data_IF_263123187801
#
_entry.id   IF_263123187801
#
_cell.length_a   1.000
_cell.length_b   1.000
_cell.length_c   1.000
_cell.angle_alpha   90.00
_cell.angle_beta   90.00
_cell.angle_gamma   90.00
#
_symmetry.space_group_name_H-M   'P 1'
#
loop_
_entity.id
_entity.type
_entity.pdbx_description
1 polymer ?
#
# COMPACT_ATOMS: atom_id res chain seq x y z
N UNK A 1 10.58 4.97 17.23
CA UNK A 1 10.77 3.83 16.48
C UNK A 1 11.22 4.19 15.14
N UNK A 2 11.93 3.87 14.71
CA UNK A 2 13.03 3.44 13.32
C UNK A 2 11.75 3.43 12.58
N UNK A 3 11.44 3.90 11.29
CA UNK A 3 10.93 3.39 10.21
C UNK A 3 11.23 2.82 9.13
N UNK A 4 11.24 1.52 9.01
CA UNK A 4 11.68 0.42 8.10
C UNK A 4 10.65 0.04 6.98
N UNK A 5 10.71 0.84 5.87
CA UNK A 5 10.11 0.69 4.44
C UNK A 5 9.55 -0.77 4.34
N UNK A 6 11.16 -1.13 3.82
CA UNK A 6 10.80 -2.94 3.63
C UNK A 6 9.91 -4.18 4.65
N UNK A 7 10.28 -3.60 6.11
CA UNK A 7 9.01 -4.11 6.77
C UNK A 7 7.58 -3.97 6.88
N UNK A 8 7.70 -2.66 6.20
CA UNK A 8 5.85 -2.36 6.15
C UNK A 8 5.50 -2.57 5.37
N UNK A 9 6.26 -2.65 3.62
CA UNK A 9 5.95 -3.27 2.44
C UNK A 9 5.73 -4.77 2.76
N UNK A 10 6.47 -5.52 3.80
CA UNK A 10 6.20 -6.85 3.87
C UNK A 10 4.54 -6.73 4.43
N UNK A 11 4.49 -5.83 5.74
CA UNK A 11 3.79 -6.06 5.90
C UNK A 11 2.33 -5.59 5.34
N UNK A 12 2.43 -4.54 4.46
CA UNK A 12 1.30 -4.71 3.04
C UNK A 12 1.07 -5.47 2.36
N UNK A 13 1.81 -6.39 2.04
CA UNK A 13 1.66 -7.41 1.07
C UNK A 13 1.11 -8.68 2.52
N UNK A 14 1.18 -8.91 3.39
CA UNK A 14 0.14 -9.76 4.65
C UNK A 14 -1.00 -8.94 4.87
N UNK A 15 -1.33 -7.93 4.85
CA UNK A 15 -2.61 -7.07 4.78
C UNK A 15 -3.55 -7.44 3.12
N UNK A 16 -2.90 -8.16 2.40
CA UNK A 16 -3.53 -7.85 0.79
C UNK A 16 -3.74 -9.13 0.58
N UNK A 17 -2.78 -10.39 0.90
CA UNK A 17 -3.00 -11.50 1.48
C UNK A 17 -3.85 -12.01 2.07
N UNK A 18 -4.27 -11.34 3.21
CA UNK A 18 -5.68 -11.93 4.47
C UNK A 18 -7.03 -11.38 3.52
N UNK A 19 -7.10 -10.62 2.20
CA UNK A 19 -8.08 -10.23 1.47
C UNK A 19 -8.47 -11.20 0.43
N UNK A 20 -7.21 -11.32 0.03
CA UNK A 20 -7.45 -12.33 -1.23
C UNK A 20 -7.30 -14.01 -0.86
N UNK A 21 -6.94 -13.86 0.22
CA UNK A 21 -6.89 -15.30 0.98
C UNK A 21 -6.63 -16.56 -0.12
N UNK A 22 -7.97 -17.42 -0.70
CA UNK A 22 -7.58 -18.17 -1.51
C UNK A 22 -7.13 -18.03 -3.29
N UNK A 23 -7.49 -16.55 -3.08
CA UNK A 23 -6.72 -16.27 -4.49
C UNK A 23 -5.54 -15.24 -4.51
N UNK A 24 -5.05 -15.42 -3.32
CA UNK A 24 -3.47 -15.15 -3.34
C UNK A 24 -2.45 -15.31 -3.63
N UNK A 25 -2.58 -16.93 -4.53
CA UNK A 25 -1.50 -17.46 -5.68
C UNK A 25 -1.63 -16.87 -6.77
N UNK A 26 -2.54 -16.45 -7.14
CA UNK A 26 -2.84 -15.90 -8.47
C UNK A 26 -2.45 -14.12 -8.65
N UNK A 27 -2.31 -13.49 -7.83
CA UNK A 27 -2.34 -12.29 -7.41
C UNK A 27 -1.13 -11.67 -6.54
N UNK A 28 -0.27 -12.70 -6.06
CA UNK A 28 0.96 -12.42 -5.18
C UNK A 28 1.83 -11.90 -6.21
N UNK A 29 3.02 -12.72 -7.24
CA UNK A 29 3.48 -11.97 -8.77
C UNK A 29 3.08 -10.37 -8.74
N UNK A 30 1.62 -10.06 -9.39
CA UNK A 30 1.23 -8.97 -9.21
C UNK A 30 1.05 -7.56 -7.52
N UNK A 31 0.92 -8.11 -7.14
CA UNK A 31 0.78 -7.29 -5.69
C UNK A 31 2.25 -7.06 -5.50
N UNK A 32 3.06 -7.89 -5.46
CA UNK A 32 4.39 -7.73 -5.37
C UNK A 32 5.01 -7.15 -6.47
N UNK A 33 5.14 -7.03 -7.46
CA UNK A 33 5.30 -5.82 -8.46
C UNK A 33 4.58 -4.63 -8.03
N UNK A 34 3.44 -4.41 -8.19
CA UNK A 34 2.57 -3.14 -8.00
C UNK A 34 3.68 -2.32 -7.04
N UNK A 35 4.02 -3.20 -5.67
CA UNK A 35 4.49 -2.71 -4.60
C UNK A 35 5.94 -2.15 -4.65
N UNK A 36 6.77 -2.92 -5.84
CA UNK A 36 8.00 -2.62 -6.21
C UNK A 36 8.42 -1.37 -7.12
N UNK A 37 7.11 -1.10 -8.12
CA UNK A 37 7.27 0.04 -8.64
C UNK A 37 6.29 1.01 -7.86
N UNK A 38 5.88 1.39 -6.58
CA UNK A 38 5.25 1.91 -6.31
C UNK A 38 6.33 2.28 -4.95
N UNK A 39 7.49 1.62 -5.15
CA UNK A 39 8.39 1.08 -3.55
C UNK A 39 8.84 3.18 -3.21
N UNK A 40 9.15 4.08 -4.67
CA UNK A 40 10.07 4.69 -4.42
C UNK A 40 8.86 5.96 -3.71
N UNK A 41 7.72 5.77 -4.77
CA UNK A 41 6.25 6.66 -3.96
C UNK A 41 6.20 6.48 -2.22
N UNK A 42 5.99 5.59 -2.25
CA UNK A 42 5.42 5.48 -0.73
C UNK A 42 6.51 5.71 0.53
N UNK A 43 7.97 5.77 -0.58
CA UNK A 43 9.09 5.93 0.43
C UNK A 43 9.23 7.79 0.70
N UNK A 44 8.93 7.99 -0.19
CA UNK A 44 9.19 9.76 -0.36
C UNK A 44 7.70 10.64 0.19
N UNK A 45 6.56 9.95 0.48
CA UNK A 45 5.27 9.91 1.12
C UNK A 45 5.72 9.70 2.38
N UNK A 46 6.41 8.64 2.94
CA UNK A 46 6.43 8.37 4.39
C UNK A 46 7.64 9.37 4.81
N UNK A 47 8.60 9.56 3.98
CA UNK A 47 9.65 10.43 4.43
C UNK A 47 9.12 12.04 4.62
N UNK A 48 8.14 12.29 3.86
CA UNK A 48 7.96 13.60 4.14
C UNK A 48 7.11 14.13 5.52
N UNK A 49 6.13 12.90 5.06
CA UNK A 49 5.02 13.05 6.59
C UNK A 49 5.92 12.94 7.76
N UNK A 50 7.20 11.91 8.02
CA UNK A 50 7.79 11.63 9.24
C UNK A 50 8.66 12.91 9.51
N UNK A 51 8.90 13.56 8.49
CA UNK A 51 9.65 14.62 8.48
C UNK A 51 8.71 16.26 9.03
N UNK A 52 7.49 16.24 8.57
CA UNK A 52 6.56 17.41 9.05
C UNK A 52 6.32 17.83 7.82
N UNK A 53 6.89 17.38 6.58
CA UNK A 53 6.76 17.91 5.57
C UNK A 53 5.38 18.06 5.07
N UNK A 54 4.21 16.61 5.65
CA UNK A 54 3.32 16.84 4.67
C UNK A 54 2.06 16.55 6.00
N UNK A 55 0.96 16.97 6.23
CA UNK A 55 -0.07 17.11 7.58
C UNK A 55 -0.62 15.83 6.81
N UNK A 56 -1.43 15.16 8.22
CA UNK A 56 -2.57 14.13 8.19
C UNK A 56 -3.67 14.19 6.80
N UNK A 57 -3.96 15.25 6.58
CA UNK A 57 -4.66 15.78 5.53
C UNK A 57 -4.23 15.43 4.09
N UNK A 58 -3.04 16.24 4.19
CA UNK A 58 -1.76 15.70 3.06
C UNK A 58 -1.46 14.42 2.50
N UNK A 59 -1.31 13.89 4.08
CA UNK A 59 -1.20 12.19 3.95
C UNK A 59 -2.18 10.91 3.34
N UNK A 60 -3.41 11.71 3.83
CA UNK A 60 -4.86 10.99 3.08
C UNK A 60 -4.61 11.42 1.44
N UNK A 61 -4.39 12.66 1.30
CA UNK A 61 -4.24 12.70 -0.33
C UNK A 61 -3.36 12.37 -1.10
N UNK A 62 -2.23 12.01 -0.56
CA UNK A 62 -1.33 11.69 -1.32
C UNK A 62 -1.59 9.82 -1.27
N UNK A 63 -2.32 9.35 -0.11
CA UNK A 63 -2.38 7.92 -0.31
C UNK A 63 -3.63 7.33 -0.85
N UNK A 64 -4.35 8.53 -1.06
CA UNK A 64 -5.86 8.30 -2.44
C UNK A 64 -5.22 8.19 -3.91
N UNK A 65 -4.14 9.34 -4.11
CA UNK A 65 -3.36 8.85 -5.49
C UNK A 65 -3.22 7.34 -5.75
N UNK A 66 -2.09 6.96 -4.75
CA UNK A 66 -1.33 5.57 -4.40
C UNK A 66 -2.69 4.68 -4.36
N UNK A 67 -3.55 4.81 -3.72
CA UNK A 67 -4.62 3.54 -4.20
C UNK A 67 -5.16 3.76 -5.42
N UNK A 68 -5.50 4.22 -5.88
CA UNK A 68 -5.55 4.81 -7.48
C UNK A 68 -5.05 3.94 -8.58
N UNK A 69 -3.69 4.33 -8.29
CA UNK A 69 -2.66 3.10 -9.04
C UNK A 69 -2.28 2.12 -8.59
N UNK A 70 -2.43 2.04 -7.34
CA UNK A 70 -2.33 0.15 -7.01
C UNK A 70 -3.77 -0.59 -7.88
N UNK A 71 -4.69 0.28 -7.58
CA UNK A 71 -5.82 -0.41 -8.17
C UNK A 71 -5.54 -0.90 -9.36
N UNK A 72 -5.18 0.35 -10.62
CA UNK A 72 -5.01 -0.07 -11.54
C UNK A 72 -4.08 -1.10 -12.44
N UNK A 73 -3.10 -1.09 -11.49
CA UNK A 73 -2.00 -1.88 -11.13
C UNK A 73 -2.08 -3.23 -11.27
N UNK A 74 -3.23 -3.33 -9.94
CA UNK A 74 -3.55 -4.85 -9.74
C UNK A 74 -4.74 -4.97 -10.64
N UNK A 75 -5.65 -4.77 -10.95
CA UNK A 75 -6.62 -4.81 -11.91
C UNK A 75 -6.05 -5.57 -13.54
N UNK A 76 -4.60 -5.05 -13.71
CA UNK A 76 -4.08 -5.45 -14.92
C UNK A 76 -3.76 -6.55 -14.72
N UNK A 77 -4.30 -7.42 -13.66
CA UNK A 77 -3.88 -8.71 -12.96
C UNK A 77 -5.36 -10.03 -13.59
N UNK A 78 -6.13 -9.42 -14.45
CA UNK A 78 -7.31 -10.14 -14.66
C UNK A 78 -7.98 -10.86 -13.35
N UNK A 79 -8.18 -9.97 -11.85
CA UNK A 79 -8.51 -10.94 -11.05
C UNK A 79 -10.23 -10.20 -10.89
N UNK A 80 -10.91 -11.43 -10.88
CA UNK A 80 -12.77 -11.39 -11.02
C UNK A 80 -13.27 -10.53 -10.09
N UNK A 81 -12.89 -9.70 -9.21
CA UNK A 81 -13.47 -8.83 -8.60
C UNK A 81 -12.75 -7.77 -7.67
N UNK A 82 -13.16 -6.53 -9.17
CA UNK A 82 -13.07 -4.96 -8.32
C UNK A 82 -13.01 -4.78 -7.19
N UNK A 83 -13.91 -5.50 -6.46
CA UNK A 83 -14.26 -5.51 -4.73
C UNK A 83 -13.13 -5.73 -3.96
N UNK A 84 -12.60 -6.75 -4.61
CA UNK A 84 -11.84 -7.45 -3.52
C UNK A 84 -10.12 -7.09 -3.59
N UNK A 85 -10.06 -6.13 -5.13
CA UNK A 85 -8.62 -5.40 -4.92
C UNK A 85 -9.22 -3.73 -4.28
N UNK A 86 -10.04 -3.09 -4.17
CA UNK A 86 -10.31 -2.20 -3.58
C UNK A 86 -9.71 -2.14 -1.81
N UNK A 87 -10.67 -3.61 -1.33
CA UNK A 87 -10.29 -3.98 -0.01
C UNK A 87 -8.98 -4.04 0.20
N UNK A 88 -8.04 -4.86 -0.75
CA UNK A 88 -6.98 -5.60 -0.45
C UNK A 88 -5.84 -4.16 -0.56
N UNK A 89 -5.79 -3.35 -2.07
CA UNK A 89 -5.40 -1.95 -1.59
C UNK A 89 -5.19 -1.17 -0.36
N UNK A 90 -6.86 -1.12 0.30
CA UNK A 90 -6.99 -0.41 1.44
C UNK A 90 -6.78 -0.94 2.82
N UNK A 91 -6.25 -2.32 2.40
CA UNK A 91 -5.59 -3.13 3.78
C UNK A 91 -4.29 -2.56 3.60
N UNK A 92 -3.39 -2.62 2.43
CA UNK A 92 -1.92 -2.37 2.43
C UNK A 92 -1.95 -0.71 2.76
N UNK A 93 -2.71 0.39 2.14
CA UNK A 93 -2.26 1.57 2.50
C UNK A 93 -2.46 1.79 4.11
N UNK A 94 -3.69 1.22 4.45
CA UNK A 94 -3.59 1.64 6.22
C UNK A 94 -2.13 1.06 7.00
N UNK A 95 -1.63 -0.16 6.29
CA UNK A 95 -0.54 -0.61 7.05
C UNK A 95 0.62 0.54 7.40
N UNK A 96 0.72 1.39 5.59
CA UNK A 96 1.35 2.64 5.50
C UNK A 96 1.39 3.51 6.43
N UNK A 97 0.17 3.85 6.08
CA UNK A 97 -0.78 5.09 7.12
C UNK A 97 -0.05 4.74 8.84
N UNK A 98 -0.41 3.52 9.05
CA UNK A 98 -0.93 3.10 11.25
C UNK A 98 0.73 3.08 10.96
N UNK A 99 2.01 3.32 10.66
CA UNK A 99 3.30 2.89 10.01
C UNK A 99 3.87 4.06 10.50
N UNK A 100 3.56 5.11 9.44
CA UNK A 100 4.13 6.22 9.47
C UNK A 100 3.91 7.32 10.51
N UNK A 101 2.45 7.28 11.22
CA UNK A 101 2.24 8.03 12.29
C UNK A 101 2.35 7.36 13.38
N UNK A 102 2.79 5.88 13.79
CA UNK A 102 3.33 5.49 15.14
C UNK A 102 4.67 5.87 15.45
N UNK A 103 5.13 6.59 14.34
CA UNK A 103 6.42 7.18 14.56
C UNK A 103 6.94 8.51 14.80
N UNK A 104 5.52 9.47 14.67
CA UNK A 104 5.52 10.95 15.00
C UNK A 104 4.73 10.82 16.12
#
# INVERSE_FOLDING_TARGET
>A
MGFELDKVIGDMLAAAEGVFRKEWPKVKDAMEQVLADEREALKNISEAYIGGDLTDEELQDQLEGERDAFEAGVAMCKVKSKVTIQKAVNAALKVLEEAVKAVV
#
